data_IF_375418246765
#
_entry.id   IF_375418246765
#
_cell.length_a   1.000
_cell.length_b   1.000
_cell.length_c   1.000
_cell.angle_alpha   90.00
_cell.angle_beta   90.00
_cell.angle_gamma   90.00
#
_symmetry.space_group_name_H-M   'P 1'
#
loop_
_entity.id
_entity.type
_entity.pdbx_description
1 polymer ?
#
# COMPACT_ATOMS: atom_id res chain seq x y z
N UNK A 1 17.23 -25.82 -3.82
CA UNK A 1 16.22 -25.69 -4.83
C UNK A 1 14.91 -25.47 -4.32
N UNK A 2 14.51 -26.85 -3.93
CA UNK A 2 13.04 -27.06 -3.93
C UNK A 2 12.33 -26.48 -2.43
N UNK A 3 12.90 -25.88 -1.46
CA UNK A 3 13.15 -25.07 0.09
C UNK A 3 12.86 -23.88 -0.18
N UNK A 4 13.41 -23.25 -1.14
CA UNK A 4 13.60 -21.65 -1.84
C UNK A 4 12.29 -21.77 -2.45
N UNK A 5 11.63 -22.28 -3.42
CA UNK A 5 11.00 -22.75 -4.25
C UNK A 5 9.26 -22.71 -3.49
N UNK A 6 9.28 -23.79 -2.51
CA UNK A 6 8.26 -23.66 -1.89
C UNK A 6 7.79 -22.74 -1.33
N UNK A 7 8.93 -22.09 -0.38
CA UNK A 7 8.27 -20.69 0.40
C UNK A 7 8.21 -19.18 -0.35
N UNK A 8 8.69 -19.70 -1.60
CA UNK A 8 8.25 -18.10 -2.87
C UNK A 8 6.61 -18.74 -2.75
N UNK A 9 6.32 -19.92 -3.51
CA UNK A 9 5.07 -20.28 -3.94
C UNK A 9 4.19 -19.77 -2.53
N UNK A 10 4.36 -20.32 -1.37
CA UNK A 10 3.63 -19.82 -0.26
C UNK A 10 3.46 -18.44 0.21
N UNK A 11 4.50 -17.80 -0.21
CA UNK A 11 4.30 -16.23 0.11
C UNK A 11 3.43 -15.73 -1.45
N UNK A 12 3.76 -16.04 -2.47
CA UNK A 12 2.77 -15.45 -3.63
C UNK A 12 1.20 -16.20 -3.28
N UNK A 13 1.17 -17.28 -2.70
CA UNK A 13 -0.49 -17.47 -1.90
C UNK A 13 -0.89 -16.45 -1.10
N UNK A 14 0.44 -16.38 0.15
CA UNK A 14 -0.35 -15.32 0.78
C UNK A 14 -0.93 -13.86 0.24
N UNK A 15 -0.12 -13.47 -0.68
CA UNK A 15 0.30 -12.24 -1.39
C UNK A 15 -1.04 -11.96 -2.01
N UNK A 16 -1.52 -13.09 -2.61
CA UNK A 16 -2.71 -12.72 -3.50
C UNK A 16 -3.98 -12.89 -2.77
N UNK A 17 -4.01 -13.69 -1.58
CA UNK A 17 -5.08 -14.00 -0.52
C UNK A 17 -5.15 -12.54 0.09
N UNK A 18 -4.43 -11.82 0.33
CA UNK A 18 -4.13 -10.42 1.02
C UNK A 18 -4.31 -9.73 0.14
N UNK A 19 -4.21 -9.44 -0.87
CA UNK A 19 -4.59 -8.64 -2.10
C UNK A 19 -6.54 -8.55 -2.14
N UNK A 20 -6.90 -9.86 -2.05
CA UNK A 20 -8.26 -9.99 -2.99
C UNK A 20 -9.04 -9.43 -1.40
N UNK A 21 -8.66 -10.26 -0.41
CA UNK A 21 -9.10 -9.73 0.61
C UNK A 21 -9.09 -7.88 0.89
N UNK A 22 -8.08 -7.52 0.96
CA UNK A 22 -8.20 -6.15 1.09
C UNK A 22 -8.63 -5.34 0.08
N UNK A 23 -9.01 -5.57 -1.12
CA UNK A 23 -9.63 -5.03 -2.43
C UNK A 23 -11.30 -5.40 -1.73
N UNK A 24 -11.52 -5.92 -0.98
CA UNK A 24 -13.09 -6.69 -0.67
C UNK A 24 -13.33 -5.60 0.36
N UNK A 25 -12.57 -5.23 1.23
CA UNK A 25 -12.87 -3.92 1.92
C UNK A 25 -12.88 -2.87 1.54
N UNK A 26 -11.97 -2.14 0.66
CA UNK A 26 -12.53 -1.16 -0.11
C UNK A 26 -13.51 -1.06 -1.17
N UNK A 27 -13.52 -1.83 -1.69
CA UNK A 27 -15.35 -2.23 -2.73
C UNK A 27 -16.30 -2.10 -1.70
N UNK A 28 -16.66 -2.62 -0.32
CA UNK A 28 -17.10 -2.51 0.39
C UNK A 28 -17.34 -1.27 0.90
N UNK A 29 -16.72 -0.44 1.31
CA UNK A 29 -16.58 1.12 1.41
C UNK A 29 -16.59 1.92 0.26
N UNK A 30 -16.81 1.81 -0.96
CA UNK A 30 -16.84 2.53 -1.99
C UNK A 30 -15.91 3.27 -2.60
N UNK A 31 -14.41 2.64 -2.05
CA UNK A 31 -13.23 3.47 -2.59
C UNK A 31 -12.61 2.75 -3.90
N UNK A 32 -12.89 1.08 -3.82
CA UNK A 32 -11.50 0.59 -4.92
C UNK A 32 -12.42 -0.29 -5.27
N UNK A 33 -12.75 -0.62 -6.43
CA UNK A 33 -13.49 -2.17 -6.35
C UNK A 33 -12.26 -2.89 -7.85
N UNK A 34 -11.22 -2.60 -8.26
CA UNK A 34 -10.15 -3.14 -9.19
C UNK A 34 -9.25 -2.74 -8.80
N UNK A 35 -8.11 -3.30 -8.70
CA UNK A 35 -6.81 -3.13 -8.06
C UNK A 35 -5.75 -2.06 -9.99
N UNK A 36 -6.27 -1.05 -9.94
CA UNK A 36 -6.05 0.01 -10.65
C UNK A 36 -4.40 0.08 -10.26
N UNK A 37 -3.53 -0.09 -11.48
CA UNK A 37 -1.72 -0.03 -11.12
C UNK A 37 -1.98 0.83 -12.64
N UNK A 38 -0.39 1.47 -12.47
CA UNK A 38 0.84 1.58 -13.59
C UNK A 38 1.79 1.80 -13.14
N UNK A 39 2.71 1.22 -13.78
CA UNK A 39 3.97 0.79 -14.47
C UNK A 39 4.89 2.02 -13.69
N UNK A 40 4.28 3.19 -14.20
CA UNK A 40 5.25 4.12 -13.31
C UNK A 40 5.22 4.50 -11.87
N UNK A 41 3.95 3.86 -11.48
CA UNK A 41 3.83 4.10 -10.08
C UNK A 41 4.38 2.85 -9.31
N UNK A 42 4.32 1.53 -9.99
CA UNK A 42 4.64 0.57 -9.29
C UNK A 42 6.40 0.61 -9.39
N UNK A 43 6.89 1.37 -9.94
CA UNK A 43 8.21 1.70 -10.20
C UNK A 43 8.92 1.80 -9.30
N UNK A 44 8.02 3.32 -8.71
CA UNK A 44 8.32 4.19 -7.27
C UNK A 44 8.50 3.12 -6.21
N UNK A 45 7.92 2.66 -6.23
CA UNK A 45 7.74 1.29 -5.09
C UNK A 45 9.12 0.50 -4.93
N UNK A 46 9.43 0.49 -6.17
CA UNK A 46 10.16 -0.60 -6.27
C UNK A 46 11.73 0.40 -5.71
N UNK A 47 11.72 1.40 -6.11
CA UNK A 47 13.01 2.78 -6.08
C UNK A 47 12.75 3.27 -4.45
N UNK A 48 11.45 3.08 -3.21
CA UNK A 48 11.23 3.33 -2.46
C UNK A 48 11.44 2.11 -0.62
N UNK A 49 11.27 1.04 -1.32
CA UNK A 49 10.63 -0.27 -0.60
C UNK A 49 12.27 -0.69 0.39
N UNK A 50 13.44 -0.46 0.04
CA UNK A 50 14.00 -0.36 0.70
C UNK A 50 14.26 0.59 2.41
N UNK A 51 14.29 1.70 1.75
CA UNK A 51 14.01 2.39 3.17
C UNK A 51 12.60 2.76 3.60
N UNK A 52 11.70 2.55 3.25
CA UNK A 52 10.32 1.88 3.74
C UNK A 52 10.28 1.24 4.68
N UNK A 53 10.95 0.17 4.29
CA UNK A 53 11.13 -1.24 5.02
C UNK A 53 11.90 -0.83 6.50
N UNK A 54 12.88 -0.53 6.43
CA UNK A 54 13.90 0.35 7.31
C UNK A 54 12.96 1.09 8.41
N UNK A 55 12.27 2.01 7.82
CA UNK A 55 11.44 2.78 8.60
C UNK A 55 10.13 2.01 9.41
N UNK A 56 9.33 1.05 8.49
CA UNK A 56 8.42 -0.01 9.32
C UNK A 56 8.74 -0.87 9.92
N UNK A 57 9.78 -1.45 9.66
CA UNK A 57 10.69 -2.70 10.84
C UNK A 57 11.16 -1.97 12.38
N UNK A 58 11.72 -0.89 11.94
CA UNK A 58 11.64 -0.01 13.68
C UNK A 58 10.54 0.21 14.36
N UNK A 59 9.34 0.81 13.47
CA UNK A 59 8.42 1.07 14.13
C UNK A 59 7.08 0.01 14.99
N UNK A 60 7.36 -1.16 13.88
CA UNK A 60 6.30 -2.47 14.01
C UNK A 60 5.98 -2.78 15.29
N UNK A 61 6.97 -3.09 16.34
CA UNK A 61 6.78 -3.42 17.66
C UNK A 61 5.88 -2.45 18.55
N UNK A 62 6.35 -1.47 18.57
CA UNK A 62 4.82 0.01 18.86
C UNK A 62 4.40 0.07 17.83
N UNK A 63 4.06 0.33 16.54
CA UNK A 63 2.61 0.72 16.23
C UNK A 63 2.49 -0.14 14.41
N UNK A 64 2.52 -1.70 15.00
CA UNK A 64 2.03 -2.42 13.70
C UNK A 64 1.36 -1.94 12.86
N UNK A 65 0.08 -1.13 12.68
CA UNK A 65 -0.60 -1.39 11.96
C UNK A 65 -0.08 0.62 11.46
N UNK A 66 0.16 1.55 11.75
CA UNK A 66 1.09 2.27 11.22
C UNK A 66 2.12 1.83 10.08
N UNK A 67 2.92 1.12 11.18
CA UNK A 67 4.28 0.45 9.77
C UNK A 67 3.83 -0.29 8.86
N UNK A 68 2.69 -0.78 8.42
CA UNK A 68 1.57 -1.57 7.57
C UNK A 68 0.80 -0.51 7.06
N UNK A 69 0.25 0.47 7.34
CA UNK A 69 -0.64 1.13 7.15
C UNK A 69 0.06 1.82 5.98
N UNK A 70 0.97 2.74 6.32
CA UNK A 70 1.92 3.68 6.04
C UNK A 70 2.01 3.77 3.97
N UNK A 71 2.08 2.61 4.02
CA UNK A 71 2.43 2.63 2.84
C UNK A 71 1.08 2.87 1.33
N UNK A 72 -0.01 2.36 2.12
CA UNK A 72 -0.86 2.86 1.48
C UNK A 72 -1.17 4.16 1.20
N UNK A 73 -0.86 4.97 2.20
CA UNK A 73 -0.89 6.37 2.05
C UNK A 73 0.26 6.70 0.96
N UNK A 74 1.54 6.21 1.09
CA UNK A 74 2.45 6.61 0.02
C UNK A 74 2.19 5.99 -1.50
N UNK A 75 1.29 4.89 -1.63
CA UNK A 75 0.56 4.43 -3.24
C UNK A 75 0.02 5.86 -3.35
N UNK A 76 -1.13 5.97 -2.58
CA UNK A 76 -1.80 7.49 -2.82
C UNK A 76 -1.36 8.68 -3.50
N UNK A 77 -0.39 8.78 -2.35
CA UNK A 77 0.32 10.35 -2.53
C UNK A 77 1.24 10.23 -4.54
N UNK A 78 1.97 9.23 -4.52
CA UNK A 78 2.65 8.60 -5.74
C UNK A 78 1.29 8.88 -7.10
N UNK A 79 0.09 8.34 -6.53
CA UNK A 79 -0.76 8.12 -7.63
C UNK A 79 -1.26 9.75 -8.19
N UNK A 80 -1.35 9.98 -7.11
CA UNK A 80 -1.70 11.51 -6.95
C UNK A 80 -0.86 12.42 -7.92
N UNK A 81 0.28 12.53 -7.40
CA UNK A 81 1.68 13.11 -7.98
C UNK A 81 2.01 12.66 -9.72
N UNK A 82 1.96 11.43 -9.60
CA UNK A 82 1.40 10.93 -10.95
C UNK A 82 0.86 11.58 -12.25
N UNK A 83 -1.04 11.50 -11.65
CA UNK A 83 -2.04 12.57 -12.46
C UNK A 83 -1.78 14.02 -12.79
N UNK A 84 -1.06 14.68 -11.57
CA UNK A 84 -0.35 15.81 -11.59
C UNK A 84 0.69 16.16 -12.79
N UNK A 85 1.37 16.01 -12.51
CA UNK A 85 2.65 15.86 -13.25
C UNK A 85 3.99 15.32 -13.30
N UNK A 86 3.78 14.07 -13.95
CA UNK A 86 4.74 13.06 -13.45
C UNK A 86 5.96 13.31 -13.85
N UNK A 87 6.22 14.04 -15.11
CA UNK A 87 7.66 14.75 -15.25
C UNK A 87 8.63 15.45 -14.32
N UNK A 88 7.55 16.35 -13.07
CA UNK A 88 8.19 17.00 -11.99
C UNK A 88 8.12 16.18 -11.00
N UNK A 89 7.35 15.02 -11.24
CA UNK A 89 7.07 14.34 -9.73
C UNK A 89 8.12 12.87 -9.44
N UNK A 90 8.36 12.39 -10.60
CA UNK A 90 9.28 11.07 -11.00
C UNK A 90 10.17 11.17 -10.23
N UNK A 91 10.91 11.66 -10.00
CA UNK A 91 12.12 11.71 -9.32
C UNK A 91 12.26 12.48 -8.04
N UNK A 92 11.12 12.55 -7.54
CA UNK A 92 11.24 12.58 -5.91
C UNK A 92 11.56 11.55 -5.02
N UNK A 93 12.41 11.87 -3.81
CA UNK A 93 13.09 11.23 -3.22
C UNK A 93 11.68 10.28 -2.32
N UNK A 94 12.33 9.15 -1.63
CA UNK A 94 10.90 9.05 0.11
C UNK A 94 10.59 9.89 0.56
N UNK A 95 11.60 10.67 1.26
CA UNK A 95 12.08 11.71 2.18
C UNK A 95 11.08 12.64 2.02
N UNK A 96 10.55 12.54 0.82
CA UNK A 96 9.59 14.18 0.43
C UNK A 96 8.01 13.68 0.86
N UNK A 97 8.08 12.75 1.30
CA UNK A 97 6.62 12.16 1.89
C UNK A 97 6.64 12.12 3.31
N UNK A 98 8.03 12.43 4.24
CA UNK A 98 8.29 12.31 5.68
C UNK A 98 7.38 13.84 5.96
N UNK A 99 6.57 13.56 7.46
CA UNK A 99 5.85 14.91 7.76
C UNK A 99 7.00 15.64 8.59
N UNK A 100 6.51 16.38 9.23
CA UNK A 100 7.85 16.95 10.02
C UNK A 100 8.10 16.08 11.07
N UNK A 101 7.93 15.59 11.70
CA UNK A 101 8.81 14.59 12.80
C UNK A 101 9.20 12.95 11.87
N UNK A 102 9.12 12.79 10.61
CA UNK A 102 9.89 11.63 9.74
C UNK A 102 8.44 10.68 9.40
N UNK A 103 9.27 9.79 9.28
CA UNK A 103 7.98 8.99 9.21
C UNK A 103 6.28 8.90 10.08
N UNK A 104 6.74 9.00 11.53
CA UNK A 104 5.74 9.25 12.31
C UNK A 104 4.39 9.71 11.96
N UNK A 105 4.31 10.99 11.11
CA UNK A 105 3.27 11.33 10.73
C UNK A 105 3.01 11.88 9.10
N UNK A 106 4.10 10.58 8.37
CA UNK A 106 3.80 10.56 7.26
C UNK A 106 2.45 10.40 6.44
N UNK A 107 1.17 10.00 6.96
CA UNK A 107 0.28 9.70 6.80
C UNK A 107 -0.54 11.45 6.74
N UNK A 108 -0.30 12.19 8.18
CA UNK A 108 -0.78 13.48 7.99
C UNK A 108 -0.33 14.46 7.10
N UNK A 109 1.12 14.05 6.87
CA UNK A 109 1.36 15.13 5.67
C UNK A 109 1.08 14.88 4.20
N UNK A 110 0.94 13.34 3.84
CA UNK A 110 0.05 13.01 2.11
C UNK A 110 -1.28 13.30 2.57
N UNK A 111 -2.10 13.17 3.46
CA UNK A 111 -3.49 13.24 3.43
C UNK A 111 -3.57 15.01 3.11
N UNK A 112 -2.86 15.81 4.21
CA UNK A 112 -3.36 17.26 4.28
C UNK A 112 -2.58 17.93 3.27
N UNK A 113 -1.66 17.59 3.26
CA UNK A 113 -0.41 18.47 2.20
C UNK A 113 -0.27 17.64 0.40
N UNK A 114 -0.26 16.77 0.67
CA UNK A 114 -0.03 15.76 -0.63
C UNK A 114 -1.65 16.01 -1.00
N UNK A 115 -2.52 15.01 -0.87
CA UNK A 115 -4.03 14.99 -1.52
C UNK A 115 -4.80 15.80 -1.26
N UNK A 116 -4.32 16.75 -0.34
CA UNK A 116 -5.17 18.02 0.43
C UNK A 116 -6.55 17.39 0.39
N UNK A 117 -7.11 16.14 1.65
CA UNK A 117 -8.18 15.87 1.87
C UNK A 117 -9.12 16.73 2.64
N UNK A 118 -10.22 17.04 2.51
CA UNK A 118 -10.64 17.46 3.91
C UNK A 118 -11.03 16.53 4.86
N UNK A 119 -11.24 16.85 6.53
CA UNK A 119 -11.54 16.28 7.43
C UNK A 119 -12.31 15.11 7.19
N UNK A 120 -13.44 15.05 6.74
CA UNK A 120 -14.57 14.25 6.06
C UNK A 120 -13.82 12.63 5.44
N UNK A 121 -13.09 13.14 3.92
CA UNK A 121 -12.72 12.32 3.39
C UNK A 121 -10.93 11.37 4.03
N UNK A 122 -10.43 12.51 4.82
CA UNK A 122 -9.47 11.77 5.48
C UNK A 122 -9.50 11.05 6.28
N UNK A 123 -11.10 11.21 7.02
CA UNK A 123 -11.05 10.44 8.11
C UNK A 123 -11.28 8.61 7.77
N UNK A 124 -12.65 8.86 6.64
CA UNK A 124 -13.12 7.70 5.68
C UNK A 124 -11.46 7.03 5.51
N UNK A 125 -10.50 7.56 4.66
CA UNK A 125 -9.78 6.49 4.01
C UNK A 125 -8.74 6.15 5.18
N UNK A 126 -8.17 7.32 6.17
CA UNK A 126 -7.82 6.43 7.07
C UNK A 126 -8.24 5.21 7.77
N UNK A 127 -9.67 5.53 8.16
CA UNK A 127 -10.74 4.30 8.79
C UNK A 127 -10.53 3.04 7.89
N UNK A 128 -10.29 3.20 6.78
CA UNK A 128 -10.03 2.27 5.44
C UNK A 128 -8.86 1.24 5.21
N UNK A 129 -7.83 2.22 5.49
CA UNK A 129 -6.46 1.93 5.41
C UNK A 129 -6.07 1.28 6.81
N UNK A 130 -6.66 1.79 8.02
CA UNK A 130 -6.26 0.95 9.17
C UNK A 130 -7.02 -0.23 9.43
N UNK A 131 -8.31 -0.26 8.50
CA UNK A 131 -9.07 -2.00 8.71
C UNK A 131 -7.89 -2.66 7.84
N UNK A 132 -7.22 -2.24 6.21
CA UNK A 132 -6.50 -3.04 5.45
C UNK A 132 -5.25 -3.66 6.50
N UNK A 133 -4.61 -2.45 7.24
CA UNK A 133 -3.01 -2.56 8.04
C UNK A 133 -4.12 -4.04 9.04
N UNK A 134 -5.28 -3.57 9.39
CA UNK A 134 -5.36 -4.27 10.80
C UNK A 134 -5.34 -6.50 9.71
N UNK A 135 -6.44 -6.47 8.97
CA UNK A 135 -6.69 -7.50 8.30
C UNK A 135 -5.11 -8.59 7.48
N UNK A 136 -4.20 -7.50 7.19
CA UNK A 136 -2.77 -7.96 7.48
C UNK A 136 -1.92 -8.56 8.44
N UNK A 137 -2.37 -7.92 9.42
CA UNK A 137 -1.91 -8.48 10.76
C UNK A 137 -2.60 -10.29 11.41
N UNK A 138 -3.57 -9.87 10.79
CA UNK A 138 -4.93 -10.77 11.32
C UNK A 138 -4.82 -11.90 10.60
N UNK A 139 -4.15 -12.39 8.82
CA UNK A 139 -4.02 -12.99 8.14
C UNK A 139 -2.74 -13.29 8.48
N UNK A 140 -1.30 -12.60 8.80
CA UNK A 140 -0.11 -13.39 9.55
C UNK A 140 -0.53 -14.23 10.54
N UNK A 141 -1.55 -13.78 11.60
CA UNK A 141 -1.71 -14.69 12.58
C UNK A 141 -2.42 -15.92 12.03
N UNK A 142 -3.74 -15.80 11.31
CA UNK A 142 -3.83 -16.80 11.36
C UNK A 142 -2.90 -18.01 10.23
N UNK A 143 -2.18 -17.47 9.13
CA UNK A 143 -1.65 -18.43 8.51
C UNK A 143 -0.22 -19.10 9.37
N UNK A 144 -0.34 -18.32 10.99
CA UNK A 144 0.94 -18.95 11.82
C UNK A 144 2.29 -18.53 11.54
N UNK A 145 2.17 -16.91 11.19
CA UNK A 145 3.44 -16.33 10.61
C UNK A 145 3.92 -15.52 11.37
N UNK A 146 5.29 -15.83 12.22
CA UNK A 146 5.91 -15.09 12.80
C UNK A 146 6.69 -14.27 12.62
N UNK A 147 6.44 -13.20 12.87
CA UNK A 147 6.84 -11.57 12.27
C UNK A 147 8.51 -11.73 12.17
N UNK A 148 9.33 -12.39 13.54
CA UNK A 148 10.62 -12.19 13.65
C UNK A 148 11.41 -12.81 13.07
N UNK A 149 10.60 -13.89 11.90
CA UNK A 149 11.21 -14.55 11.51
C UNK A 149 11.68 -14.15 10.09
N UNK A 150 12.92 -15.05 9.38
CA UNK A 150 13.29 -14.59 7.94
C UNK A 150 11.95 -14.75 7.47
N UNK A 151 11.19 -15.31 7.44
CA UNK A 151 9.66 -15.93 6.62
C UNK A 151 8.75 -14.98 6.82
N UNK A 152 8.66 -14.50 8.02
CA UNK A 152 8.02 -12.97 8.16
C UNK A 152 8.50 -12.35 7.92
N UNK A 153 9.53 -11.68 7.80
CA UNK A 153 9.91 -10.78 6.84
C UNK A 153 9.40 -10.45 6.05
N UNK A 154 9.88 -11.56 5.19
CA UNK A 154 9.62 -11.61 3.50
C UNK A 154 7.93 -11.26 3.89
N UNK A 155 6.80 -12.42 4.16
CA UNK A 155 5.70 -11.50 4.75
C UNK A 155 5.35 -10.41 4.57
N UNK A 156 5.81 -10.04 5.78
CA UNK A 156 6.05 -8.31 6.14
C UNK A 156 5.87 -7.49 4.89
N UNK A 157 6.96 -7.71 4.10
CA UNK A 157 7.30 -7.19 2.74
C UNK A 157 6.08 -7.12 2.16
N UNK A 158 5.87 -8.38 1.95
CA UNK A 158 4.32 -8.31 0.60
C UNK A 158 3.30 -7.79 1.40
N UNK A 159 3.19 -7.98 2.85
CA UNK A 159 2.03 -6.31 3.31
C UNK A 159 2.27 -4.80 3.07
N UNK A 160 3.41 -4.88 2.83
CA UNK A 160 3.77 -3.31 2.46
C UNK A 160 3.78 -2.95 0.82
N UNK A 161 3.68 -4.18 0.55
CA UNK A 161 3.86 -3.95 -1.24
C UNK A 161 2.29 -4.24 -1.78
N UNK A 162 1.37 -4.70 -0.98
CA UNK A 162 0.25 -4.86 -1.25
C UNK A 162 -0.57 -3.59 -0.36
N UNK A 163 -0.42 -2.95 0.57
CA UNK A 163 -0.61 -1.99 0.73
C UNK A 163 -0.65 -0.52 -0.15
N UNK A 164 0.77 -0.42 -0.56
CA UNK A 164 0.85 0.57 -1.60
C UNK A 164 0.13 0.52 -2.72
N UNK A 165 -0.29 -1.03 -2.74
CA UNK A 165 -1.09 -1.02 -4.63
C UNK A 165 -2.32 -0.96 -4.47
N UNK A 166 -2.71 -1.27 -3.07
CA UNK A 166 -4.33 -0.52 -2.36
C UNK A 166 -4.95 0.51 -2.69
N UNK A 167 -3.40 1.68 -1.77
CA UNK A 167 -3.56 3.09 -1.84
C UNK A 167 -3.29 3.53 -3.45
N UNK A 168 -2.89 2.90 -4.25
CA UNK A 168 -2.67 3.69 -5.94
C UNK A 168 -3.73 2.86 -6.32
N UNK A 169 -4.67 2.26 -6.25
CA UNK A 169 -6.12 2.00 -6.50
C UNK A 169 -6.96 2.08 -6.21
N UNK A 170 -7.07 3.04 -4.95
CA UNK A 170 -8.14 4.05 -4.40
C UNK A 170 -7.82 5.61 -4.94
N UNK A 171 -6.88 5.89 -5.08
CA UNK A 171 -6.18 7.47 -5.30
C UNK A 171 -6.73 7.37 -7.14
N UNK A 172 -6.58 6.34 -8.12
CA UNK A 172 -6.68 5.88 -8.87
C UNK A 172 -8.33 5.92 -9.39
N UNK A 173 -8.83 5.15 -8.58
CA UNK A 173 -10.24 5.45 -8.67
C UNK A 173 -10.89 6.61 -8.31
N UNK A 174 -10.48 7.28 -7.48
CA UNK A 174 -11.03 8.55 -7.10
C UNK A 174 -10.97 9.84 -7.97
N UNK A 175 -9.76 9.10 -8.76
CA UNK A 175 -9.22 10.59 -9.57
C UNK A 175 -10.36 9.90 -11.42
N UNK A 176 -11.16 8.74 -11.28
CA UNK A 176 -11.94 8.33 -11.96
C UNK A 176 -11.31 7.33 -13.19
N UNK A 177 -10.20 6.99 -12.84
CA UNK A 177 -9.57 5.85 -13.58
C UNK A 177 -9.98 4.56 -13.52
N UNK A 178 -10.60 3.84 -14.85
CA UNK A 178 -11.12 2.26 -14.70
C UNK A 178 -10.82 1.64 -15.86
N UNK A 179 -10.60 0.14 -15.70
CA UNK A 179 -9.84 -0.61 -16.57
C UNK A 179 -11.04 -0.20 -18.01
N UNK A 180 -10.57 -0.15 -18.87
CA UNK A 180 -11.76 -0.15 -20.16
C UNK A 180 -11.91 -1.27 -20.10
N UNK A 181 -13.04 -2.18 -20.16
CA UNK A 181 -13.29 -3.68 -21.21
C UNK A 181 -12.90 -3.47 -22.69
N UNK A 182 -12.11 -4.05 -22.90
CA UNK A 182 -11.46 -4.68 -24.17
C UNK A 182 -13.14 -5.09 -24.87
N UNK A 183 -14.00 -3.97 -25.37
CA UNK A 183 -14.94 -4.31 -26.08
C UNK A 183 -14.39 -5.70 -26.92
N UNK A 184 -15.13 -7.08 -27.32
CA UNK A 184 -14.39 -7.67 -28.17
C UNK A 184 -15.63 -7.16 -29.25
N UNK A 185 -14.85 -7.01 -30.39
CA UNK A 185 -15.92 -6.71 -31.48
C UNK A 185 -16.43 -8.08 -32.25
N UNK A 186 -17.69 -8.24 -32.08
CA UNK A 186 -18.31 -9.23 -33.08
C UNK A 186 -17.96 -8.76 -34.29
#
# INVERSE_FOLDING_TARGET
MEKRDLMNERLDRFEKTLEEGLLKICDMEGLAKEMLSSPDIDARWEAFIKDYVADAVTNFNEYPQAAIGFAGFLGMAVACLWDRDWELCRNLPYRTFYGSRGFDDMDDHIVQDVLGFGPEKASKVSSVINSCAVACLELLRHEGIETQTAYGFYALSRCYSVLYRIGEAIELTTLGYHREAVGGSC
#
